data_IF_851651977871
#
_entry.id   IF_851651977871
#
_cell.length_a   1.000
_cell.length_b   1.000
_cell.length_c   1.000
_cell.angle_alpha   90.00
_cell.angle_beta   90.00
_cell.angle_gamma   90.00
#
_symmetry.space_group_name_H-M   'P 1'
#
loop_
_entity.id
_entity.type
_entity.pdbx_description
1 polymer ?
#
# COMPACT_ATOMS: atom_id res chain seq x y z
N UNK A 1 -0.10 35.81 -3.40
CA UNK A 1 -0.22 34.74 -2.99
C UNK A 1 0.85 33.54 -2.38
N UNK A 2 1.52 33.13 -1.91
CA UNK A 2 2.06 32.36 -1.65
C UNK A 2 2.00 31.16 -2.54
N UNK A 3 3.22 31.00 -2.90
CA UNK A 3 3.02 29.40 -4.17
C UNK A 3 2.86 28.27 -3.15
N UNK A 4 1.81 27.32 -3.85
CA UNK A 4 1.49 26.18 -3.74
C UNK A 4 2.88 25.52 -2.80
N UNK A 5 3.68 24.87 -4.10
CA UNK A 5 4.69 24.06 -3.56
C UNK A 5 5.71 24.86 -2.67
N UNK A 6 5.56 25.67 -2.29
CA UNK A 6 6.43 26.93 -1.36
C UNK A 6 5.31 26.60 0.07
N UNK A 7 4.06 26.58 -0.36
CA UNK A 7 3.58 26.47 1.30
C UNK A 7 3.46 24.99 2.00
N UNK A 8 3.64 23.88 0.99
CA UNK A 8 3.86 22.01 0.96
C UNK A 8 5.53 22.50 1.83
N UNK A 9 6.55 23.02 1.22
CA UNK A 9 7.55 23.06 1.44
C UNK A 9 7.72 23.31 2.84
N UNK A 10 7.02 24.78 3.29
CA UNK A 10 7.07 25.38 4.33
C UNK A 10 6.82 24.16 5.87
N UNK A 11 5.77 23.67 5.59
CA UNK A 11 4.75 22.76 6.50
C UNK A 11 5.57 22.00 6.63
N UNK A 12 6.16 20.87 5.58
CA UNK A 12 7.29 19.99 5.64
C UNK A 12 8.67 20.15 6.73
N UNK A 13 8.97 21.39 6.43
CA UNK A 13 10.19 22.13 7.08
C UNK A 13 10.11 22.51 8.01
N UNK A 14 9.26 23.07 8.71
CA UNK A 14 8.22 23.80 10.09
C UNK A 14 6.94 22.79 10.75
N UNK A 15 6.61 21.73 10.40
CA UNK A 15 5.36 21.27 10.76
C UNK A 15 4.92 21.51 12.01
N UNK A 16 3.61 21.50 12.03
CA UNK A 16 3.33 21.67 13.79
C UNK A 16 3.59 20.72 14.72
N UNK A 17 3.08 20.52 15.79
CA UNK A 17 3.68 19.42 16.55
C UNK A 17 2.57 18.65 16.36
N UNK A 18 2.81 17.46 15.65
CA UNK A 18 1.36 16.45 15.45
C UNK A 18 0.81 15.79 16.42
N UNK A 19 -0.14 15.57 16.34
CA UNK A 19 -1.11 15.03 17.26
C UNK A 19 -1.20 13.60 17.64
N UNK A 20 -1.25 12.79 19.13
CA UNK A 20 -0.95 11.76 18.91
C UNK A 20 -1.87 10.86 17.99
N UNK A 21 -3.08 10.86 17.58
CA UNK A 21 -3.88 10.02 17.04
C UNK A 21 -3.15 9.95 15.58
N UNK A 22 -2.27 10.89 15.13
CA UNK A 22 -1.69 11.27 13.51
C UNK A 22 -0.09 10.34 13.96
N UNK A 23 0.15 10.37 15.24
CA UNK A 23 1.48 9.52 15.32
C UNK A 23 1.09 8.04 14.84
N UNK A 24 0.16 7.77 15.47
CA UNK A 24 -0.38 6.85 15.74
C UNK A 24 -0.88 5.84 14.83
N UNK A 25 -1.12 6.67 13.60
CA UNK A 25 -1.99 6.46 12.09
C UNK A 25 -0.43 5.89 12.00
N UNK A 26 0.64 6.64 11.80
CA UNK A 26 2.18 6.43 11.30
C UNK A 26 2.74 5.25 11.68
N UNK A 27 2.57 4.84 13.08
CA UNK A 27 3.26 3.15 13.32
C UNK A 27 2.65 2.56 13.18
N UNK A 28 0.66 2.60 12.86
CA UNK A 28 0.14 1.65 12.27
C UNK A 28 0.48 1.27 10.52
N UNK A 29 0.55 1.96 9.93
CA UNK A 29 0.82 2.35 8.65
C UNK A 29 1.94 1.54 8.26
N UNK A 30 3.20 2.27 9.10
CA UNK A 30 4.63 1.16 9.19
C UNK A 30 4.68 -0.02 9.41
N UNK A 31 3.96 -0.43 10.74
CA UNK A 31 3.70 -2.35 10.88
C UNK A 31 3.21 -2.88 9.91
N UNK A 32 2.13 -2.07 9.67
CA UNK A 32 1.06 -2.80 8.44
C UNK A 32 2.40 -3.13 6.56
N UNK A 33 2.81 -1.69 6.59
CA UNK A 33 3.87 -2.03 5.25
C UNK A 33 4.56 -2.53 5.35
N UNK A 34 5.60 -2.65 6.81
CA UNK A 34 6.81 -3.46 7.23
C UNK A 34 6.25 -5.03 6.68
N UNK A 35 4.89 -5.38 7.17
CA UNK A 35 4.46 -7.00 7.70
C UNK A 35 4.15 -7.18 5.83
N UNK A 36 3.87 -6.55 5.08
CA UNK A 36 3.61 -6.69 3.45
C UNK A 36 4.78 -6.74 2.86
N UNK A 37 5.38 -6.30 3.09
CA UNK A 37 7.26 -5.86 2.83
C UNK A 37 7.27 -7.84 3.23
N UNK A 38 7.79 -8.04 4.00
CA UNK A 38 8.00 -9.37 4.47
C UNK A 38 7.04 -10.56 3.86
N UNK A 39 6.08 -10.38 3.56
CA UNK A 39 5.10 -11.04 2.88
C UNK A 39 5.28 -11.40 1.39
N UNK A 40 5.49 -10.57 0.80
CA UNK A 40 5.92 -9.99 -0.39
C UNK A 40 7.61 -10.15 -1.26
N UNK A 41 7.69 -10.40 0.30
CA UNK A 41 9.71 -10.07 -0.25
C UNK A 41 10.25 -11.30 -1.34
N UNK A 42 9.52 -12.57 -1.54
CA UNK A 42 9.97 -13.86 -2.65
C UNK A 42 8.70 -14.37 -3.28
N UNK A 43 7.85 -13.10 -3.69
CA UNK A 43 6.85 -13.35 -4.87
C UNK A 43 8.11 -13.25 -5.92
N UNK A 44 7.55 -13.86 -6.97
CA UNK A 44 8.37 -13.93 -7.94
C UNK A 44 8.73 -13.26 -8.83
N UNK A 45 7.81 -11.71 -8.74
CA UNK A 45 8.27 -10.46 -9.71
C UNK A 45 9.70 -10.22 -8.73
N UNK A 46 9.55 -10.14 -7.54
CA UNK A 46 10.94 -9.35 -6.79
C UNK A 46 11.76 -10.12 -6.75
N UNK A 47 12.05 -11.26 -6.93
CA UNK A 47 13.12 -12.23 -7.13
C UNK A 47 13.13 -11.71 -8.63
N UNK A 48 13.10 -11.78 -9.02
CA UNK A 48 13.31 -10.99 -10.78
C UNK A 48 13.62 -9.33 -10.46
N UNK A 49 13.48 -8.86 -9.70
CA UNK A 49 13.74 -7.62 -9.30
C UNK A 49 15.65 -7.80 -8.63
N UNK A 50 15.47 -8.71 -7.67
CA UNK A 50 16.68 -8.42 -6.87
C UNK A 50 17.89 -8.79 -7.91
N UNK A 51 17.12 -10.27 -8.78
CA UNK A 51 18.39 -10.53 -9.54
C UNK A 51 19.21 -9.82 -10.33
N UNK A 52 18.61 -8.38 -10.40
CA UNK A 52 19.41 -7.31 -11.55
C UNK A 52 20.26 -6.67 -10.29
N UNK A 53 20.49 -6.92 -9.27
CA UNK A 53 21.08 -6.03 -8.36
C UNK A 53 22.92 -6.06 -9.00
N UNK A 54 23.11 -7.32 -8.87
CA UNK A 54 25.05 -7.32 -9.05
C UNK A 54 25.11 -6.74 -10.69
N UNK A 55 24.22 -6.11 -11.73
CA UNK A 55 24.46 -5.12 -12.54
C UNK A 55 24.23 -3.89 -11.93
N UNK A 56 23.36 -3.50 -11.41
CA UNK A 56 23.19 -1.93 -11.15
C UNK A 56 22.68 -1.49 -10.44
N UNK A 57 23.66 -2.16 -8.91
CA UNK A 57 23.38 -1.70 -7.23
C UNK A 57 24.69 -1.23 -7.02
N UNK A 58 25.07 -0.21 -6.02
CA UNK A 58 26.37 0.15 -5.14
C UNK A 58 26.77 -0.32 -4.27
N UNK A 59 27.36 -0.10 -3.50
CA UNK A 59 27.41 -0.42 -1.87
C UNK A 59 26.30 -1.10 -1.05
N UNK A 60 26.28 -2.38 -0.52
CA UNK A 60 24.80 -2.80 0.02
C UNK A 60 24.59 -1.72 1.54
N UNK A 61 23.90 -0.79 1.60
CA UNK A 61 24.20 0.37 2.88
C UNK A 61 22.84 -0.20 3.34
N UNK A 62 21.87 -0.94 2.64
CA UNK A 62 20.32 -0.80 2.88
C UNK A 62 20.23 -2.32 3.27
N UNK A 63 19.10 -2.67 3.99
CA UNK A 63 18.62 -4.12 3.99
C UNK A 63 17.59 -4.18 3.48
N UNK A 64 16.75 -5.48 2.71
CA UNK A 64 16.17 -5.66 2.04
C UNK A 64 14.99 -6.62 2.86
N UNK A 65 13.53 -6.14 3.28
CA UNK A 65 12.85 -6.80 4.06
C UNK A 65 12.71 -7.92 3.65
N UNK A 66 12.66 -8.79 4.75
CA UNK A 66 12.26 -10.53 4.50
C UNK A 66 12.82 -10.98 3.66
N UNK A 67 14.43 -10.61 3.44
CA UNK A 67 15.94 -11.15 2.28
C UNK A 67 16.98 -10.85 3.29
N UNK A 68 17.84 -11.82 2.54
CA UNK A 68 19.10 -12.12 3.31
C UNK A 68 20.16 -10.85 2.33
N UNK A 69 19.51 -10.64 1.26
CA UNK A 69 20.12 -9.65 0.92
C UNK A 69 20.54 -7.62 0.58
N UNK A 70 20.96 -7.36 0.55
CA UNK A 70 21.31 -6.11 1.26
C UNK A 70 21.42 -5.30 -0.32
N UNK A 71 21.05 -4.24 -0.51
CA UNK A 71 21.59 -3.16 -1.76
C UNK A 71 21.93 -1.99 -1.12
N UNK A 72 22.19 -1.14 -2.31
CA UNK A 72 22.19 0.75 -1.99
C UNK A 72 21.15 1.01 -1.56
N UNK A 73 21.07 2.00 -0.67
CA UNK A 73 19.62 2.60 -0.39
C UNK A 73 18.41 2.75 -1.37
N UNK A 74 18.63 3.46 -2.93
CA UNK A 74 18.16 3.39 -3.98
C UNK A 74 17.00 2.39 -4.35
N UNK A 75 18.02 1.11 -4.51
CA UNK A 75 17.93 -0.23 -5.01
C UNK A 75 16.93 -0.70 -3.68
N UNK A 76 17.26 -0.51 -2.45
CA UNK A 76 16.58 -0.91 -0.98
C UNK A 76 14.97 -0.68 -1.32
N UNK A 77 15.23 0.76 -0.99
CA UNK A 77 13.62 1.53 -1.07
C UNK A 77 13.11 1.32 -2.41
N UNK A 78 13.44 0.81 -3.35
CA UNK A 78 12.79 0.17 -4.87
C UNK A 78 12.30 -0.91 -4.77
N UNK A 79 13.28 -2.01 -4.03
CA UNK A 79 12.22 -3.39 -3.92
C UNK A 79 11.39 -3.59 -2.66
N UNK A 80 12.01 -3.00 -1.72
CA UNK A 80 10.81 -3.06 0.12
C UNK A 80 9.43 -2.33 -1.14
N UNK A 81 9.41 -1.58 -1.22
CA UNK A 81 8.50 -0.33 -1.75
C UNK A 81 7.39 -1.61 -2.60
N UNK A 82 8.50 -2.40 -4.15
CA UNK A 82 8.04 -3.14 -5.07
C UNK A 82 7.22 -3.97 -4.09
N UNK A 83 7.63 -4.82 -2.98
CA UNK A 83 7.63 -5.85 -2.18
C UNK A 83 6.37 -6.12 -1.20
N UNK A 84 6.46 -4.26 -0.46
CA UNK A 84 4.84 -4.05 0.36
C UNK A 84 3.67 -4.06 -0.70
N UNK A 85 3.83 -3.90 -1.87
CA UNK A 85 2.64 -3.50 -2.61
C UNK A 85 2.26 -4.34 -3.84
N UNK A 86 3.22 -5.80 -3.75
CA UNK A 86 2.93 -6.87 -5.19
C UNK A 86 2.08 -7.69 -4.46
N UNK A 87 1.12 -7.56 -3.34
CA UNK A 87 -0.53 -8.23 -3.06
C UNK A 87 -1.11 -7.63 -3.07
N UNK A 88 -1.55 -6.10 -3.58
CA UNK A 88 -2.44 -5.21 -2.94
C UNK A 88 -2.83 -5.36 -1.83
N UNK A 89 -2.10 -5.81 -1.12
CA UNK A 89 -2.50 -6.23 0.29
C UNK A 89 -2.30 -4.87 1.58
N UNK A 90 -1.71 -3.92 0.91
CA UNK A 90 -0.73 -2.86 1.79
C UNK A 90 -2.13 -1.94 1.86
N UNK A 91 -1.93 -0.84 2.65
CA UNK A 91 -2.85 0.04 3.31
C UNK A 91 -3.42 1.27 2.05
N UNK A 92 -4.97 2.13 2.30
CA UNK A 92 -5.51 2.47 1.32
C UNK A 92 -6.17 3.98 2.24
N UNK A 93 -5.63 4.95 1.23
CA UNK A 93 -6.30 6.10 1.90
C UNK A 93 -7.85 5.83 0.89
N UNK A 94 -9.27 5.79 1.86
CA UNK A 94 -10.59 5.85 1.44
C UNK A 94 -11.21 6.72 0.64
N UNK A 95 -10.49 8.18 0.18
CA UNK A 95 -11.44 9.34 -0.70
C UNK A 95 -10.76 9.00 -2.06
N UNK A 96 -9.19 8.55 -1.71
CA UNK A 96 -8.43 8.58 -3.16
C UNK A 96 -8.05 7.13 -3.73
N UNK A 97 -7.98 6.21 -2.82
CA UNK A 97 -7.67 4.89 -3.20
C UNK A 97 -5.85 4.52 -3.39
N UNK A 98 -5.65 5.68 -2.79
CA UNK A 98 -3.86 5.63 -2.91
C UNK A 98 -3.41 4.76 -1.71
N UNK A 99 -1.83 4.51 -2.01
CA UNK A 99 -1.58 3.18 -1.18
C UNK A 99 -0.67 4.57 -0.54
N UNK A 100 -0.31 5.52 0.04
CA UNK A 100 0.69 5.94 0.85
C UNK A 100 1.80 5.32 1.33
N UNK A 101 1.79 4.29 1.83
CA UNK A 101 2.85 3.95 2.69
C UNK A 101 3.80 2.91 1.92
N UNK A 102 3.31 2.47 1.36
CA UNK A 102 4.60 1.50 0.24
C UNK A 102 5.34 2.31 -0.68
N UNK A 103 4.93 3.38 -1.37
CA UNK A 103 6.08 4.76 -1.63
C UNK A 103 7.22 5.09 -1.11
N UNK A 104 6.58 5.71 0.46
CA UNK A 104 6.76 7.17 1.29
C UNK A 104 7.88 5.94 2.10
N UNK A 105 7.65 4.93 3.01
CA UNK A 105 8.16 3.93 4.10
C UNK A 105 9.55 3.67 3.46
N UNK A 106 9.69 2.94 2.39
CA UNK A 106 10.67 2.39 2.31
C UNK A 106 11.31 3.32 1.89
N UNK A 107 11.56 4.80 1.09
CA UNK A 107 12.44 5.74 1.40
C UNK A 107 13.30 6.10 2.24
N UNK A 108 12.29 6.58 3.32
CA UNK A 108 12.91 6.77 4.77
C UNK A 108 13.99 5.43 5.62
N UNK A 109 13.14 4.41 5.23
CA UNK A 109 13.60 3.26 6.10
C UNK A 109 15.11 3.31 5.97
N UNK A 110 15.38 2.82 3.99
CA UNK A 110 16.56 2.79 3.50
C UNK A 110 17.64 4.09 3.53
N UNK A 111 17.36 5.06 3.93
CA UNK A 111 17.97 6.13 4.18
C UNK A 111 18.34 6.17 5.26
N UNK A 112 17.69 6.53 6.42
CA UNK A 112 17.81 6.07 8.02
C UNK A 112 18.91 5.32 7.86
N UNK A 113 18.62 3.74 7.49
CA UNK A 113 19.64 2.99 7.55
C UNK A 113 21.06 2.68 7.98
N UNK A 114 21.15 3.42 6.30
CA UNK A 114 22.41 4.24 5.63
C UNK A 114 22.93 5.27 6.80
N UNK A 115 22.12 6.19 7.00
CA UNK A 115 22.87 7.17 7.75
C UNK A 115 23.08 6.85 9.25
N UNK A 116 22.81 5.72 9.66
CA UNK A 116 22.73 4.80 11.10
C UNK A 116 24.16 4.32 10.77
N UNK A 117 24.37 4.00 9.71
CA UNK A 117 25.66 3.37 9.46
C UNK A 117 27.15 4.27 9.31
N UNK A 118 26.61 5.17 9.17
CA UNK A 118 27.74 6.39 9.12
C UNK A 118 27.61 6.86 10.32
N UNK A 119 27.15 6.40 11.40
CA UNK A 119 27.04 7.46 12.50
C UNK A 119 26.27 8.36 12.81
N UNK A 120 25.00 8.38 12.04
CA UNK A 120 24.06 9.68 12.17
C UNK A 120 22.66 8.68 12.25
N UNK A 121 22.56 8.12 13.38
CA UNK A 121 21.09 7.73 13.30
C UNK A 121 20.06 9.18 13.65
N UNK A 122 18.53 8.28 12.88
CA UNK A 122 17.74 8.87 13.08
C UNK A 122 16.85 8.30 13.61
N UNK A 123 16.49 9.46 14.73
CA UNK A 123 15.69 8.96 15.87
C UNK A 123 14.09 8.59 15.52
N UNK A 124 13.49 7.05 16.00
CA UNK A 124 12.53 6.91 15.68
C UNK A 124 11.28 7.79 15.36
N UNK A 125 10.98 8.67 16.29
CA UNK A 125 10.23 9.65 16.32
C UNK A 125 10.24 10.58 15.21
N UNK A 126 11.92 11.01 14.60
CA UNK A 126 12.08 11.61 13.44
C UNK A 126 12.14 10.79 12.37
N UNK A 127 12.11 9.85 12.56
CA UNK A 127 11.92 8.69 11.57
C UNK A 127 9.97 8.71 10.92
N UNK A 128 9.10 8.50 12.30
CA UNK A 128 7.80 8.49 12.16
C UNK A 128 7.17 9.97 11.56
N UNK A 129 7.99 11.25 11.82
CA UNK A 129 7.21 12.46 11.79
C UNK A 129 7.89 12.38 10.00
N UNK A 130 9.11 12.35 9.57
CA UNK A 130 9.27 12.43 8.12
C UNK A 130 8.02 11.68 7.44
N UNK A 131 8.16 10.10 7.72
CA UNK A 131 7.19 9.39 7.11
C UNK A 131 5.48 9.51 7.12
N UNK A 132 4.90 10.32 8.30
CA UNK A 132 3.57 11.15 8.11
C UNK A 132 3.74 12.10 7.19
N UNK A 133 4.19 13.18 7.24
CA UNK A 133 4.36 14.02 6.30
C UNK A 133 4.57 14.00 4.65
N UNK A 134 5.13 12.89 4.51
CA UNK A 134 5.31 12.22 3.17
C UNK A 134 3.95 11.69 2.54
N UNK A 135 3.37 11.18 3.45
CA UNK A 135 2.20 9.83 3.50
C UNK A 135 1.30 11.22 3.80
N UNK A 136 0.96 11.80 4.23
CA UNK A 136 0.12 13.00 4.28
C UNK A 136 -0.08 13.72 3.24
N UNK A 137 1.15 14.36 2.28
CA UNK A 137 1.32 15.09 0.73
C UNK A 137 0.89 13.99 0.16
N UNK A 138 1.35 13.18 -0.14
CA UNK A 138 1.11 12.29 -1.32
C UNK A 138 -0.44 11.76 -0.94
N UNK A 139 -1.32 11.61 0.10
CA UNK A 139 -2.49 11.41 0.54
C UNK A 139 -3.92 12.75 -0.29
N UNK A 140 -2.91 14.30 -0.02
CA UNK A 140 -3.74 15.66 -0.55
C UNK A 140 -3.47 15.53 -1.93
N UNK A 141 -2.11 15.00 -2.19
CA UNK A 141 -2.41 15.35 -4.00
C UNK A 141 -3.54 14.77 -4.41
N UNK A 142 -2.89 13.46 -3.56
CA UNK A 142 -4.34 12.54 -4.57
C UNK A 142 -5.58 13.01 -4.43
N UNK A 143 -6.40 13.82 -3.08
CA UNK A 143 -7.29 14.59 -2.86
C UNK A 143 -7.21 15.36 -4.42
N UNK A 144 -6.29 16.22 -4.41
CA UNK A 144 -6.72 16.96 -5.71
C UNK A 144 -6.62 16.58 -7.06
N UNK A 145 -6.40 15.62 -6.94
CA UNK A 145 -6.45 14.82 -8.65
C UNK A 145 -7.89 13.93 -8.61
N UNK A 146 -8.03 13.11 -7.98
CA UNK A 146 -9.50 12.89 -8.18
C UNK A 146 -10.29 13.73 -8.40
N UNK A 147 -11.43 12.48 -9.11
CA UNK A 147 -11.24 11.61 -10.14
C UNK A 147 -10.59 11.34 -11.18
N UNK A 148 -10.67 12.38 -12.05
CA UNK A 148 -9.62 12.90 -13.12
C UNK A 148 -8.71 11.72 -13.15
N UNK A 149 -7.42 12.15 -12.53
CA UNK A 149 -6.41 11.14 -13.09
C UNK A 149 -5.92 9.71 -13.00
N UNK A 150 -7.13 9.30 -11.82
CA UNK A 150 -7.01 7.84 -12.63
C UNK A 150 -8.00 7.71 -13.52
N UNK A 151 -8.90 7.80 -13.61
CA UNK A 151 -9.98 7.84 -15.06
C UNK A 151 -8.77 7.97 -16.24
N UNK A 152 -8.24 8.91 -16.44
CA UNK A 152 -7.22 9.06 -17.10
C UNK A 152 -6.66 7.83 -17.48
N UNK A 153 -6.09 6.75 -16.44
CA UNK A 153 -4.94 6.12 -16.72
C UNK A 153 -3.52 6.26 -16.10
N UNK A 154 -3.55 7.00 -15.22
CA UNK A 154 -2.75 7.51 -14.00
C UNK A 154 -2.88 6.44 -12.50
N UNK A 155 -1.70 6.14 -12.73
CA UNK A 155 -1.84 5.09 -11.44
C UNK A 155 -1.25 6.05 -10.42
N UNK A 156 -1.98 6.36 -9.41
CA UNK A 156 -2.43 7.66 -8.27
C UNK A 156 -1.27 7.50 -7.47
N UNK A 157 -0.95 6.44 -7.27
CA UNK A 157 0.12 5.70 -5.85
C UNK A 157 1.45 6.11 -6.41
N UNK A 158 1.97 5.87 -7.87
CA UNK A 158 2.92 6.28 -8.00
C UNK A 158 3.39 7.51 -8.51
N UNK A 159 2.36 8.02 -9.00
CA UNK A 159 2.35 9.39 -9.25
C UNK A 159 2.59 10.37 -8.06
N UNK A 160 1.48 10.36 -7.12
CA UNK A 160 1.72 11.24 -6.24
C UNK A 160 3.03 10.81 -4.84
N UNK A 161 3.38 9.50 -4.70
CA UNK A 161 3.44 8.79 -3.96
C UNK A 161 5.38 9.05 -4.04
N UNK A 162 5.77 9.67 -5.29
CA UNK A 162 7.23 10.42 -5.61
C UNK A 162 7.29 11.70 -5.07
N UNK A 163 6.86 12.49 -4.63
CA UNK A 163 6.61 13.30 -3.98
C UNK A 163 6.31 12.98 -2.27
N UNK A 164 5.70 12.72 -2.64
CA UNK A 164 5.81 12.04 -0.54
C UNK A 164 6.67 11.42 -0.16
N UNK A 165 7.75 10.72 -0.83
CA UNK A 165 9.04 9.94 -0.66
C UNK A 165 10.06 11.27 -0.52
N UNK A 166 9.75 12.10 -1.75
CA UNK A 166 10.91 13.22 -1.90
C UNK A 166 10.69 13.89 -0.84
N UNK A 167 9.46 14.39 -0.11
CA UNK A 167 9.40 15.30 0.82
C UNK A 167 9.86 14.73 2.38
N UNK A 168 9.36 13.25 2.15
CA UNK A 168 9.64 12.67 3.72
C UNK A 168 11.54 12.45 3.93
N UNK A 169 12.33 12.17 2.58
CA UNK A 169 13.76 11.60 3.00
C UNK A 169 14.11 13.56 2.98
N UNK A 170 13.69 14.07 2.22
CA UNK A 170 14.35 15.95 2.35
C UNK A 170 14.40 16.38 3.82
N UNK A 171 13.01 15.54 4.40
CA UNK A 171 12.70 16.13 5.95
C UNK A 171 14.10 15.92 6.61
N UNK A 172 14.30 14.22 6.67
CA UNK A 172 15.74 13.35 6.93
C UNK A 172 16.84 13.99 7.34
N UNK A 173 17.18 14.34 5.62
CA UNK A 173 18.38 15.45 4.74
C UNK A 173 18.16 16.98 5.79
N UNK A 174 17.81 17.10 6.32
CA UNK A 174 17.35 18.68 6.84
C UNK A 174 16.84 19.54 6.15
N UNK A 175 16.64 19.41 4.88
CA UNK A 175 16.58 20.31 3.53
C UNK A 175 15.71 21.75 4.04
N UNK A 176 16.10 22.85 3.40
CA UNK A 176 15.84 24.42 3.44
C UNK A 176 14.43 24.46 2.41
N UNK A 177 13.17 25.04 3.01
CA UNK A 177 11.91 25.35 1.95
C UNK A 177 12.61 25.07 0.85
N UNK A 178 13.13 25.59 0.28
CA UNK A 178 13.81 26.09 -1.08
C UNK A 178 14.16 24.53 -1.83
N UNK A 179 14.71 24.34 -1.22
CA UNK A 179 15.80 22.83 -1.68
C UNK A 179 14.39 21.50 -1.74
N UNK A 180 13.45 21.70 -0.52
CA UNK A 180 12.22 21.09 -1.02
C UNK A 180 11.44 21.34 -1.99
N UNK A 181 11.37 22.74 -2.07
CA UNK A 181 10.54 22.94 -3.58
C UNK A 181 11.20 22.29 -5.14
N UNK A 182 12.72 22.22 -4.63
CA UNK A 182 13.53 21.44 -6.00
C UNK A 182 13.30 20.20 -5.74
N UNK A 183 13.46 19.65 -4.78
CA UNK A 183 12.67 17.88 -4.66
C UNK A 183 11.44 18.01 -5.25
N UNK A 184 10.87 18.79 -5.11
CA UNK A 184 9.09 18.75 -5.73
C UNK A 184 9.61 18.71 -7.61
N UNK A 185 10.39 19.15 -7.58
CA UNK A 185 10.35 19.28 -9.05
C UNK A 185 11.14 18.18 -9.80
N UNK A 186 11.91 17.67 -8.71
CA UNK A 186 12.47 16.77 -9.06
C UNK A 186 12.02 15.35 -9.57
N UNK A 187 11.09 14.74 -8.60
CA UNK A 187 9.71 14.22 -8.15
C UNK A 187 8.63 14.41 -9.28
N UNK A 188 8.69 15.55 -9.58
CA UNK A 188 7.44 15.87 -11.24
C UNK A 188 8.63 15.04 -12.28
N UNK A 189 10.00 15.21 -12.49
CA UNK A 189 10.50 14.90 -13.75
C UNK A 189 10.75 13.39 -13.65
N UNK A 190 10.54 12.66 -12.54
CA UNK A 190 10.34 11.30 -12.46
C UNK A 190 9.76 10.28 -12.24
N UNK A 191 8.29 10.83 -11.58
CA UNK A 191 7.18 10.18 -11.00
C UNK A 191 6.30 9.60 -12.39
N UNK A 192 5.90 8.11 -12.48
CA UNK A 192 5.04 8.00 -13.42
C UNK A 192 4.20 6.80 -13.04
N UNK A 193 3.06 6.46 -13.71
CA UNK A 193 2.71 5.28 -12.93
C UNK A 193 1.28 4.74 -14.46
N UNK A 194 1.00 3.62 -14.76
CA UNK A 194 -0.11 3.70 -15.90
C UNK A 194 -1.07 2.17 -14.92
N UNK A 195 -2.53 2.72 -15.02
CA UNK A 195 -3.27 1.80 -14.64
C UNK A 195 -3.36 0.51 -15.86
N UNK A 196 -2.54 0.76 -16.53
CA UNK A 196 -3.01 -0.42 -18.05
C UNK A 196 -1.85 -1.38 -17.14
N UNK A 197 -0.78 -1.06 -16.18
CA UNK A 197 0.12 -2.35 -15.84
C UNK A 197 -0.63 -3.38 -14.65
N UNK A 198 -2.12 -2.59 -13.96
CA UNK A 198 -2.77 -3.52 -13.16
C UNK A 198 -2.91 -4.65 -13.36
N UNK A 199 -2.89 -6.20 -12.60
CA UNK A 199 -3.06 -7.39 -12.40
C UNK A 199 -1.56 -7.75 -13.26
N UNK A 200 -0.63 -7.19 -13.54
CA UNK A 200 0.63 -7.89 -13.48
C UNK A 200 1.70 -7.56 -13.12
N UNK A 201 2.91 -8.34 -13.16
CA UNK A 201 3.56 -8.08 -12.75
C UNK A 201 4.37 -5.89 -12.53
N UNK A 202 4.02 -5.62 -13.51
CA UNK A 202 5.07 -4.18 -13.80
C UNK A 202 4.15 -3.12 -13.03
N UNK A 203 2.85 -3.28 -12.31
CA UNK A 203 1.93 -2.79 -11.42
C UNK A 203 3.14 -2.05 -10.52
N UNK A 204 3.68 -3.04 -9.71
CA UNK A 204 4.42 -2.68 -8.13
C UNK A 204 5.75 -2.60 -8.68
N UNK A 205 6.48 -2.28 -10.07
CA UNK A 205 7.56 -1.23 -10.80
C UNK A 205 7.35 0.42 -10.51
N UNK A 206 5.85 0.74 -10.71
CA UNK A 206 6.14 2.04 -10.43
C UNK A 206 6.05 2.54 -9.07
N UNK A 207 5.42 1.66 -7.99
CA UNK A 207 5.65 1.99 -6.63
C UNK A 207 7.25 1.98 -6.36
N UNK A 208 7.81 1.34 -6.83
CA UNK A 208 9.66 1.17 -6.61
C UNK A 208 9.80 2.31 -7.09
N UNK A 209 9.80 2.45 -7.92
CA UNK A 209 10.20 3.70 -8.83
C UNK A 209 9.99 4.96 -8.27
N UNK A 210 8.53 4.69 -7.71
CA UNK A 210 8.52 6.39 -6.92
C UNK A 210 9.19 6.15 -5.66
N UNK A 211 9.57 5.22 -5.11
CA UNK A 211 10.54 5.60 -3.25
C UNK A 211 11.66 5.82 -4.07
N UNK A 212 12.17 5.38 -5.24
CA UNK A 212 13.58 5.65 -5.70
C UNK A 212 13.64 6.53 -6.00
N UNK A 213 12.61 7.43 -6.88
CA UNK A 213 12.41 8.74 -7.35
C UNK A 213 12.85 9.67 -6.24
N UNK A 214 12.01 9.45 -5.69
CA UNK A 214 11.47 10.37 -4.06
C UNK A 214 12.44 10.52 -3.29
N UNK A 215 13.52 9.00 -3.11
CA UNK A 215 14.38 9.43 -2.17
C UNK A 215 15.88 10.15 -2.99
N UNK A 216 16.34 10.08 -4.50
CA UNK A 216 17.19 10.86 -5.01
C UNK A 216 16.50 12.12 -5.36
N UNK A 217 15.18 12.34 -5.50
CA UNK A 217 15.47 13.69 -5.65
C UNK A 217 15.43 14.43 -4.42
N UNK A 218 15.27 14.03 -3.07
CA UNK A 218 15.56 14.38 -1.91
C UNK A 218 17.35 15.07 -2.26
N UNK A 219 18.03 13.75 -2.08
CA UNK A 219 19.88 13.66 -3.06
C UNK A 219 20.32 14.94 -3.61
N UNK A 220 19.44 15.01 -4.97
CA UNK A 220 19.67 15.92 -6.06
C UNK A 220 19.65 17.74 -5.60
N UNK A 221 18.65 17.92 -4.74
CA UNK A 221 18.14 19.05 -4.37
C UNK A 221 19.50 19.53 -3.16
N UNK A 222 19.62 18.64 -2.36
CA UNK A 222 20.82 18.55 -1.15
C UNK A 222 22.51 19.06 -1.96
N UNK A 223 22.20 18.23 -2.96
CA UNK A 223 23.26 18.98 -4.26
C UNK A 223 23.39 20.41 -4.37
N UNK A 224 22.03 20.86 -4.56
CA UNK A 224 21.66 22.29 -5.15
C UNK A 224 21.79 22.05 -6.46
N UNK A 225 21.05 20.74 -7.08
CA UNK A 225 20.62 20.54 -8.48
C UNK A 225 19.30 21.40 -8.32
N UNK A 226 19.36 22.43 -9.15
CA UNK A 226 17.93 23.27 -8.73
C UNK A 226 16.75 22.59 -9.71
N UNK A 227 15.41 23.28 -9.88
CA UNK A 227 14.42 22.80 -10.32
C UNK A 227 13.37 24.14 -10.68
N UNK A 228 12.40 23.95 -11.12
CA UNK A 228 11.00 24.79 -11.26
C UNK A 228 10.83 25.62 -10.21
N UNK A 229 10.45 26.75 -10.00
CA UNK A 229 9.76 27.47 -8.73
C UNK A 229 8.56 27.06 -8.52
N UNK A 230 7.76 26.53 -9.28
CA UNK A 230 5.99 26.08 -9.10
C UNK A 230 5.67 24.78 -9.95
N UNK A 231 6.55 24.05 -9.14
CA UNK A 231 6.50 22.19 -9.52
C UNK A 231 5.09 21.72 -9.75
N UNK A 232 4.52 22.17 -8.15
CA UNK A 232 2.94 21.21 -8.44
C UNK A 232 1.78 22.24 -9.43
N UNK A 233 2.04 23.79 -8.66
CA UNK A 233 0.79 24.34 -9.43
C UNK A 233 1.60 25.03 -10.99
N UNK A 234 2.27 25.00 -10.92
CA UNK A 234 2.69 26.24 -12.83
C UNK A 234 2.07 25.60 -13.92
N UNK A 235 1.64 26.71 -14.77
CA UNK A 235 1.38 26.19 -16.01
C UNK A 235 1.32 24.64 -16.42
N UNK A 236 2.82 24.09 -16.27
CA UNK A 236 3.40 22.91 -16.71
C UNK A 236 3.58 21.80 -15.67
N UNK A 237 2.98 22.24 -14.34
CA UNK A 237 3.12 21.83 -13.03
C UNK A 237 2.24 20.70 -12.76
N UNK A 238 2.54 19.47 -11.79
CA UNK A 238 1.94 17.85 -11.46
C UNK A 238 0.55 18.72 -12.01
N UNK A 239 -0.28 19.39 -11.35
CA UNK A 239 -1.79 19.43 -11.10
C UNK A 239 -2.49 20.05 -12.56
N UNK A 240 -1.80 20.88 -13.32
CA UNK A 240 -2.43 21.24 -14.81
C UNK A 240 -1.87 20.13 -15.22
N UNK A 241 -0.96 19.05 -15.48
CA UNK A 241 -0.85 17.89 -16.47
C UNK A 241 -1.60 16.80 -16.16
N UNK A 242 -1.86 16.53 -14.80
CA UNK A 242 -2.62 14.87 -14.05
C UNK A 242 -4.39 15.46 -13.97
N UNK A 243 -4.70 16.56 -14.40
CA UNK A 243 -6.15 16.72 -14.15
C UNK A 243 -6.63 17.86 -14.54
N UNK A 244 -7.74 18.23 -15.69
CA UNK A 244 -8.25 18.80 -16.40
C UNK A 244 -8.93 20.03 -15.49
N UNK A 245 -8.80 19.70 -13.90
CA UNK A 245 -10.11 20.41 -12.61
C UNK A 245 -9.64 19.81 -11.75
N UNK A 246 -7.63 19.84 -11.22
CA UNK A 246 -7.03 19.56 -9.78
C UNK A 246 -8.01 21.17 -8.83
N UNK A 247 -8.49 20.28 -7.70
CA UNK A 247 -8.80 21.08 -6.39
C UNK A 247 -7.41 21.47 -5.69
N UNK A 248 -6.92 22.92 -5.97
CA UNK A 248 -5.87 23.16 -5.28
C UNK A 248 -5.82 23.42 -3.92
N UNK A 249 -7.32 23.22 -3.09
CA UNK A 249 -7.57 23.89 -1.94
C UNK A 249 -7.12 23.10 -1.15
N UNK A 250 -7.47 21.51 -1.77
CA UNK A 250 -7.46 19.97 -0.78
C UNK A 250 -5.89 20.15 -0.35
N UNK A 251 -5.24 20.28 -1.41
CA UNK A 251 -3.77 20.64 -1.01
C UNK A 251 -3.11 21.38 0.82
N UNK A 252 -3.52 22.73 0.60
CA UNK A 252 -2.99 23.57 1.57
C UNK A 252 -4.45 23.70 2.66
N UNK A 253 -5.45 23.55 2.22
CA UNK A 253 -6.71 23.64 3.61
C UNK A 253 -6.26 23.05 5.03
N UNK A 254 -6.41 23.75 5.82
CA UNK A 254 -6.05 23.50 7.35
C UNK A 254 -5.16 22.29 7.50
N UNK A 255 -3.58 22.75 6.86
CA UNK A 255 -3.12 21.99 6.72
C UNK A 255 -1.85 22.32 8.09
N UNK A 256 -1.79 21.25 8.80
CA UNK A 256 -1.82 20.36 9.88
C UNK A 256 -2.38 20.78 11.03
N UNK A 257 -3.71 20.75 11.18
CA UNK A 257 -5.07 20.79 11.99
C UNK A 257 -5.89 19.47 11.61
N UNK A 258 -6.27 19.23 10.20
CA UNK A 258 -6.84 18.14 9.36
C UNK A 258 -5.48 17.83 8.84
N UNK A 259 -5.77 16.09 8.84
CA UNK A 259 -4.79 15.54 8.78
C UNK A 259 -5.63 14.05 7.48
N UNK A 260 -4.78 13.90 6.67
CA UNK A 260 -5.69 12.47 6.16
C UNK A 260 -5.00 11.71 5.98
N UNK A 261 -4.32 11.33 6.27
CA UNK A 261 -3.65 9.95 6.97
C UNK A 261 -4.25 9.60 7.68
N UNK A 262 -4.98 9.88 8.50
CA UNK A 262 -6.32 9.65 9.45
C UNK A 262 -7.57 8.46 8.72
N UNK A 263 -7.34 9.37 7.51
CA UNK A 263 -8.41 8.36 6.45
C UNK A 263 -7.92 6.82 5.73
N UNK A 264 -7.08 6.66 5.61
CA UNK A 264 -5.62 5.39 6.05
C UNK A 264 -6.00 4.18 6.17
N UNK A 265 -6.46 3.18 5.68
CA UNK A 265 -6.80 1.94 6.33
C UNK A 265 -6.31 0.65 5.67
N UNK A 266 -6.30 -0.38 6.25
CA UNK A 266 -5.69 -1.53 6.06
C UNK A 266 -6.61 -2.68 5.73
N UNK A 267 -6.28 -2.54 4.55
CA UNK A 267 -7.05 -4.10 3.50
C UNK A 267 -7.15 -5.39 4.86
N UNK A 268 -8.06 -6.08 5.06
CA UNK A 268 -8.19 -7.55 5.95
C UNK A 268 -7.54 -8.43 5.10
N UNK A 269 -8.11 -8.22 3.65
CA UNK A 269 -7.59 -9.14 2.23
C UNK A 269 -6.73 -9.06 1.31
N UNK A 270 -5.91 -9.73 0.90
CA UNK A 270 -5.14 -9.73 0.19
C UNK A 270 -5.59 -9.40 -1.29
N UNK A 271 -6.55 -8.23 -1.61
CA UNK A 271 -7.37 -8.36 -2.48
C UNK A 271 -7.81 -6.57 -3.06
N UNK A 272 -8.65 -5.92 -3.67
CA UNK A 272 -9.17 -4.82 -4.77
C UNK A 272 -9.67 -4.92 -3.15
N UNK A 273 -10.14 -3.61 -2.96
CA UNK A 273 -11.08 -2.93 -1.45
C UNK A 273 -12.49 -2.86 -1.49
N UNK A 274 -12.71 -2.76 -2.80
CA UNK A 274 -14.03 -3.39 -3.49
C UNK A 274 -15.00 -4.94 -2.64
N UNK A 275 -13.95 -5.97 -2.51
CA UNK A 275 -14.24 -7.22 -2.29
C UNK A 275 -14.51 -7.23 -1.13
N UNK A 276 -14.25 -6.44 -0.02
CA UNK A 276 -13.77 -6.31 1.15
C UNK A 276 -15.06 -6.82 1.70
N UNK A 277 -16.51 -6.25 1.84
CA UNK A 277 -17.53 -6.38 1.84
C UNK A 277 -18.34 -7.26 1.49
N UNK A 278 -17.59 -7.72 0.61
CA UNK A 278 -18.00 -9.26 -0.59
C UNK A 278 -17.62 -10.64 0.13
N UNK A 279 -16.20 -10.42 0.41
CA UNK A 279 -15.38 -11.58 1.46
C UNK A 279 -16.09 -12.13 2.74
N UNK A 280 -16.14 -10.47 3.31
CA UNK A 280 -16.99 -10.64 4.64
C UNK A 280 -18.58 -11.47 4.93
N UNK A 281 -19.43 -10.82 3.56
CA UNK A 281 -20.54 -11.79 3.56
C UNK A 281 -20.44 -13.28 3.86
N UNK A 282 -19.19 -13.57 2.63
CA UNK A 282 -19.25 -15.19 2.33
C UNK A 282 -18.66 -15.95 3.15
N UNK A 283 -17.96 -15.42 3.99
CA UNK A 283 -17.34 -15.89 5.23
C UNK A 283 -17.85 -16.30 6.17
N UNK A 284 -18.83 -14.96 6.44
CA UNK A 284 -20.40 -15.01 7.61
C UNK A 284 -21.32 -16.00 6.89
N UNK A 285 -21.46 -16.02 5.85
CA UNK A 285 -22.32 -17.23 5.50
C UNK A 285 -21.84 -18.91 5.50
N UNK A 286 -20.28 -18.87 5.41
CA UNK A 286 -19.68 -19.63 5.29
C UNK A 286 -19.63 -20.21 7.00
N UNK A 287 -19.33 -19.45 8.09
CA UNK A 287 -19.35 -19.78 9.26
C UNK A 287 -20.53 -20.26 9.81
N UNK A 288 -21.83 -19.93 9.25
CA UNK A 288 -23.12 -20.55 9.25
C UNK A 288 -23.25 -22.29 9.33
N UNK A 289 -22.95 -22.62 8.52
CA UNK A 289 -22.91 -24.24 8.26
C UNK A 289 -24.15 -24.42 7.68
N UNK A 290 -24.60 -24.05 6.99
CA UNK A 290 -26.73 -23.98 6.42
C UNK A 290 -26.51 -24.60 4.99
N UNK A 291 -25.01 -24.76 4.43
CA UNK A 291 -25.33 -25.43 2.96
C UNK A 291 -24.01 -26.14 2.61
N UNK A 292 -24.46 -27.21 1.83
CA UNK A 292 -22.81 -27.53 0.87
C UNK A 292 -22.56 -27.02 -0.51
N UNK A 293 -21.53 -26.48 -0.55
CA UNK A 293 -20.95 -25.79 -2.01
C UNK A 293 -21.64 -26.42 -3.32
N UNK A 294 -22.11 -27.63 -3.38
CA UNK A 294 -22.60 -28.82 -4.36
C UNK A 294 -24.23 -27.96 -4.32
N UNK A 295 -24.79 -27.96 -3.47
CA UNK A 295 -26.48 -27.50 -2.63
C UNK A 295 -26.47 -26.00 -3.51
N UNK A 296 -25.22 -25.18 -3.91
CA UNK A 296 -25.68 -23.91 -4.34
C UNK A 296 -25.90 -24.04 -5.81
N UNK A 297 -27.46 -23.49 -6.42
CA UNK A 297 -28.06 -23.80 -7.46
C UNK A 297 -27.49 -21.95 -8.32
N UNK A 298 -27.50 -20.67 -7.20
CA UNK A 298 -27.28 -19.51 -8.26
C UNK A 298 -26.29 -18.78 -7.24
N UNK A 299 -25.64 -18.09 -7.22
CA UNK A 299 -25.22 -16.79 -6.46
C UNK A 299 -25.45 -15.42 -7.54
N UNK A 300 -26.22 -14.36 -6.48
CA UNK A 300 -26.49 -13.04 -6.36
C UNK A 300 -25.31 -12.18 -5.91
N UNK A 301 -24.37 -11.22 -6.51
CA UNK A 301 -24.15 -10.51 -5.90
C UNK A 301 -24.41 -8.73 -6.33
N UNK A 302 -25.14 -8.42 -4.92
CA UNK A 302 -25.81 -6.85 -4.87
C UNK A 302 -24.42 -5.84 -4.84
N UNK A 303 -24.14 -4.59 -5.32
CA UNK A 303 -23.53 -3.84 -4.99
C UNK A 303 -23.72 -2.58 -6.07
N UNK A 304 -22.64 -1.35 -5.33
CA UNK A 304 -22.34 -0.04 -5.82
C UNK A 304 -21.95 -1.00 -7.68
N UNK A 305 -22.10 -0.07 -8.64
CA UNK A 305 -21.77 -0.34 -9.83
C UNK A 305 -20.05 -0.45 -10.22
N UNK A 306 -19.31 0.29 -9.30
CA UNK A 306 -18.10 0.18 -9.22
C UNK A 306 -17.64 -1.20 -8.86
N UNK A 307 -18.28 -2.32 -8.07
CA UNK A 307 -18.11 -3.89 -7.84
C UNK A 307 -18.07 -4.43 -8.95
N UNK A 308 -18.45 -4.37 -9.98
CA UNK A 308 -18.74 -5.21 -11.26
C UNK A 308 -17.46 -4.67 -12.12
N UNK A 309 -17.53 -3.04 -12.37
CA UNK A 309 -16.35 -2.82 -12.77
C UNK A 309 -15.31 -2.97 -12.75
N UNK A 310 -15.02 -2.89 -11.77
CA UNK A 310 -13.74 -3.88 -11.22
C UNK A 310 -12.97 -4.73 -11.22
N UNK A 311 -14.55 -5.64 -10.57
CA UNK A 311 -14.26 -7.09 -9.88
C UNK A 311 -14.52 -8.11 -11.19
N UNK A 312 -15.79 -8.36 -12.07
CA UNK A 312 -16.35 -8.76 -13.31
C UNK A 312 -14.57 -9.13 -14.07
N UNK A 313 -14.32 -10.27 -13.50
CA UNK A 313 -12.82 -10.92 -13.84
C UNK A 313 -12.95 -12.00 -13.90
N UNK A 314 -14.20 -13.39 -14.78
CA UNK A 314 -14.19 -14.63 -14.59
C UNK A 314 -12.90 -15.19 -15.30
N UNK A 315 -12.61 -16.40 -14.94
CA UNK A 315 -11.34 -17.20 -15.70
C UNK A 315 -10.26 -16.32 -15.43
N UNK A 316 -9.76 -16.08 -14.08
CA UNK A 316 -8.34 -15.97 -14.22
C UNK A 316 -7.74 -17.04 -14.02
N UNK A 317 -6.52 -16.78 -14.13
CA UNK A 317 -5.73 -18.25 -14.54
C UNK A 317 -4.36 -17.56 -13.24
N UNK A 318 -3.97 -16.84 -12.85
CA UNK A 318 -2.85 -16.29 -11.60
C UNK A 318 -3.40 -16.08 -10.69
N UNK A 319 -2.70 -16.51 -9.59
CA UNK A 319 -3.09 -15.64 -8.24
C UNK A 319 -3.46 -13.63 -8.05
N UNK A 320 -2.25 -13.42 -8.94
CA UNK A 320 -2.31 -11.99 -9.18
C UNK A 320 -3.99 -11.55 -10.14
N UNK A 321 -4.55 -11.77 -10.77
CA UNK A 321 -5.25 -11.70 -11.31
C UNK A 321 -6.62 -12.15 -10.09
N UNK A 322 -6.68 -13.05 -9.58
CA UNK A 322 -7.61 -13.64 -8.88
C UNK A 322 -7.74 -12.41 -7.59
N UNK A 323 -7.10 -11.29 -7.44
CA UNK A 323 -6.75 -10.25 -6.47
C UNK A 323 -8.17 -9.49 -6.82
N UNK A 324 -8.37 -9.29 -8.25
CA UNK A 324 -9.92 -8.60 -8.95
C UNK A 324 -10.55 -9.31 -9.16
N UNK A 325 -10.99 -10.48 -8.89
CA UNK A 325 -12.15 -11.45 -9.27
C UNK A 325 -13.10 -11.79 -8.42
N UNK A 326 -13.81 -11.34 -8.67
CA UNK A 326 -15.13 -11.16 -7.22
C UNK A 326 -15.77 -12.78 -7.67
N UNK A 327 -15.65 -13.70 -8.79
CA UNK A 327 -15.87 -15.02 -9.05
C UNK A 327 -14.61 -15.56 -8.10
N UNK A 328 -13.34 -15.48 -8.39
CA UNK A 328 -12.75 -16.38 -7.40
C UNK A 328 -12.84 -15.83 -5.76
N UNK A 329 -12.84 -14.53 -5.22
CA UNK A 329 -13.26 -14.45 -3.75
C UNK A 329 -14.57 -14.64 -3.55
N UNK A 330 -15.56 -15.07 -4.01
CA UNK A 330 -16.56 -15.32 -3.83
C UNK A 330 -16.38 -17.03 -3.34
N UNK A 331 -16.05 -17.40 -4.47
CA UNK A 331 -15.85 -18.93 -4.22
C UNK A 331 -15.09 -19.70 -3.36
N UNK A 332 -13.96 -19.00 -2.90
CA UNK A 332 -12.82 -19.56 -2.41
C UNK A 332 -13.42 -18.97 -0.76
N UNK A 333 -14.41 -18.25 -0.21
CA UNK A 333 -14.35 -17.36 0.52
C UNK A 333 -15.34 -18.39 0.92
N UNK A 334 -16.70 -18.81 0.19
CA UNK A 334 -17.56 -19.99 0.69
C UNK A 334 -17.55 -20.95 0.97
N UNK A 335 -16.41 -21.71 -0.32
CA UNK A 335 -16.14 -23.25 -0.19
C UNK A 335 -14.84 -23.58 0.99
N UNK A 336 -13.88 -22.32 1.24
CA UNK A 336 -12.75 -23.00 2.10
C UNK A 336 -12.65 -21.81 3.30
N UNK A 337 -13.41 -21.14 3.39
CA UNK A 337 -14.11 -20.49 4.67
C UNK A 337 -12.93 -19.23 4.81
N UNK A 338 -12.05 -18.89 4.34
CA UNK A 338 -10.84 -18.15 4.19
C UNK A 338 -10.49 -17.08 3.00
N UNK A 339 -10.24 -16.33 3.46
CA UNK A 339 -9.69 -15.22 1.87
C UNK A 339 -8.25 -14.81 2.54
N UNK A 340 -7.25 -15.30 2.76
CA UNK A 340 -5.42 -14.73 2.87
C UNK A 340 -4.64 -15.22 1.86
N UNK A 341 -3.30 -15.27 1.94
CA UNK A 341 -2.25 -15.47 0.51
C UNK A 341 -2.75 -16.75 0.19
N UNK A 342 -3.13 -17.72 0.40
CA UNK A 342 -2.98 -18.93 0.11
C UNK A 342 -4.45 -19.13 -0.97
N UNK A 343 -5.48 -18.76 -0.24
CA UNK A 343 -6.63 -18.22 -0.53
C UNK A 343 -6.37 -17.38 -2.18
N UNK A 344 -5.94 -16.74 -2.26
CA UNK A 344 -5.41 -15.92 -3.65
C UNK A 344 -4.24 -16.37 -4.27
N UNK A 345 -3.93 -17.69 -4.24
CA UNK A 345 -2.19 -18.11 -4.75
C UNK A 345 -2.64 -18.94 -6.12
N UNK A 346 -1.64 -18.91 -6.99
CA UNK A 346 -2.01 -19.82 -8.39
C UNK A 346 -2.13 -21.07 -8.06
N UNK A 347 -2.14 -21.19 -6.65
CA UNK A 347 -2.71 -22.96 -6.49
C UNK A 347 -4.16 -22.87 -6.62
N UNK A 348 -4.86 -22.10 -5.67
CA UNK A 348 -6.07 -21.56 -5.63
C UNK A 348 -6.64 -21.27 -7.09
N UNK A 349 -6.60 -20.75 -7.71
CA UNK A 349 -7.03 -20.73 -9.25
C UNK A 349 -7.18 -21.68 -10.09
N UNK A 350 -6.49 -22.84 -9.38
CA UNK A 350 -6.76 -24.08 -10.24
C UNK A 350 -7.61 -25.01 -10.12
N UNK A 351 -8.05 -24.68 -8.51
CA UNK A 351 -9.06 -25.77 -7.94
C UNK A 351 -10.49 -25.82 -9.01
N UNK A 352 -10.61 -27.01 -9.01
CA UNK A 352 -11.78 -26.72 -10.16
C UNK A 352 -13.30 -26.67 -9.65
N UNK A 353 -13.63 -27.00 -8.10
CA UNK A 353 -14.64 -26.64 -7.37
C UNK A 353 -15.14 -25.20 -7.30
N UNK A 354 -13.49 -24.28 -7.13
CA UNK A 354 -13.79 -23.29 -7.37
C UNK A 354 -14.19 -22.47 -8.63
N UNK A 355 -13.37 -22.83 -9.78
CA UNK A 355 -14.07 -22.77 -11.19
C UNK A 355 -15.53 -22.97 -11.11
N UNK A 356 -16.15 -24.16 -10.82
CA UNK A 356 -17.42 -24.18 -10.74
C UNK A 356 -18.39 -23.42 -9.95
N UNK A 357 -18.43 -23.25 -8.53
CA UNK A 357 -18.82 -22.05 -8.12
C UNK A 357 -18.79 -20.53 -8.58
N UNK A 358 -17.96 -20.42 -9.35
CA UNK A 358 -17.55 -18.97 -9.66
C UNK A 358 -18.37 -19.03 -11.22
N UNK A 359 -18.49 -20.13 -11.57
CA UNK A 359 -19.51 -19.69 -12.46
C UNK A 359 -20.95 -19.36 -12.31
N UNK A 360 -21.55 -19.50 -11.25
CA UNK A 360 -23.06 -19.41 -10.91
C UNK A 360 -23.02 -17.89 -10.39
N UNK A 361 -22.30 -17.07 -10.04
CA UNK A 361 -22.25 -16.01 -9.87
C UNK A 361 -22.96 -14.97 -10.95
N UNK A 362 -23.63 -13.99 -10.71
CA UNK A 362 -24.02 -12.89 -11.15
C UNK A 362 -24.32 -11.60 -10.41
N UNK A 363 -24.14 -10.52 -10.97
CA UNK A 363 -23.65 -9.20 -10.47
C UNK A 363 -25.34 -8.11 -10.54
N UNK A 364 -25.83 -7.61 -9.83
CA UNK A 364 -26.78 -6.69 -9.68
C UNK A 364 -25.90 -5.33 -9.38
N UNK A 365 -26.38 -4.58 -10.22
CA UNK A 365 -25.69 -2.88 -9.73
C UNK A 365 -26.81 -2.08 -9.46
N UNK A 366 -26.63 -1.82 -8.02
CA UNK A 366 -27.31 -0.84 -7.47
C UNK A 366 -26.85 0.30 -7.04
N UNK A 367 -27.04 1.60 -7.13
CA UNK A 367 -26.52 2.87 -6.88
C UNK A 367 -26.67 3.30 -5.29
N UNK A 368 -28.23 2.67 -4.57
CA UNK A 368 -28.56 2.70 -3.18
C UNK A 368 -27.58 2.27 -2.10
N UNK A 369 -26.30 1.37 -2.81
CA UNK A 369 -24.68 0.83 -2.13
C UNK A 369 -23.88 1.63 -1.95
N UNK A 370 -23.30 1.97 -0.90
CA UNK A 370 -21.74 2.70 -1.07
C UNK A 370 -20.74 1.70 -1.88
N UNK A 371 -19.74 2.18 -2.05
CA UNK A 371 -18.67 1.07 -2.53
C UNK A 371 -18.04 0.20 -1.68
N UNK A 372 -18.21 0.50 -0.34
CA UNK A 372 -18.10 -0.50 1.06
C UNK A 372 -19.10 -1.11 1.62
N UNK A 373 -20.34 -1.16 0.89
CA UNK A 373 -21.72 -2.02 1.28
C UNK A 373 -21.69 -3.43 -0.08
N UNK A 374 -21.61 -4.62 0.20
CA UNK A 374 -22.50 -5.63 -0.53
C UNK A 374 -23.51 -6.70 -0.33
N UNK A 375 -24.35 -7.14 -0.82
CA UNK A 375 -25.27 -8.25 -0.57
C UNK A 375 -24.76 -9.58 -1.03
N UNK A 376 -25.04 -10.71 -0.39
CA UNK A 376 -24.96 -11.57 -1.30
C UNK A 376 -25.98 -12.92 -0.85
N UNK A 377 -26.57 -12.77 -2.10
CA UNK A 377 -27.79 -14.24 -1.83
C UNK A 377 -27.50 -15.24 -2.67
N UNK A 378 -27.16 -16.50 -1.97
CA UNK A 378 -27.43 -17.86 -2.68
C UNK A 378 -28.66 -18.25 -2.60
N UNK A 379 -28.92 -18.97 -3.80
CA UNK A 379 -29.93 -19.90 -4.11
C UNK A 379 -29.84 -21.17 -3.83
N UNK A 380 -30.30 -22.31 -2.98
CA UNK A 380 -29.64 -23.78 -2.89
C UNK A 380 -30.98 -24.08 -3.84
N UNK A 381 -30.53 -25.61 -4.56
CA UNK A 381 -31.40 -26.21 -5.33
C UNK A 381 -32.39 -26.77 -4.46
N UNK A 382 -32.87 -26.77 -3.08
CA UNK A 382 -34.16 -27.03 -2.25
C UNK A 382 -34.78 -26.00 -1.95
N UNK A 383 -34.63 -24.72 -2.80
CA UNK A 383 -35.09 -23.65 -2.92
C UNK A 383 -35.11 -22.77 -1.59
N UNK A 384 -34.28 -23.07 -0.73
CA UNK A 384 -33.77 -21.68 0.44
C UNK A 384 -33.24 -20.61 -0.33
N UNK A 385 -32.96 -19.65 0.33
CA UNK A 385 -32.78 -18.58 0.79
C UNK A 385 -31.53 -18.03 1.11
N UNK A 386 -29.97 -17.92 1.33
CA UNK A 386 -28.94 -17.19 2.50
C UNK A 386 -28.61 -16.21 2.11
N UNK A 387 -29.16 -15.40 2.58
CA UNK A 387 -29.00 -13.55 2.33
C UNK A 387 -28.10 -13.27 3.21
N UNK A 388 -27.20 -12.42 3.12
CA UNK A 388 -25.71 -11.51 4.07
C UNK A 388 -25.49 -10.39 3.28
N UNK A 389 -25.95 -9.10 4.29
CA UNK A 389 -25.37 -7.92 3.71
C UNK A 389 -24.32 -7.89 4.57
N UNK A 390 -23.54 -7.09 3.96
CA UNK A 390 -22.64 -6.47 4.64
C UNK A 390 -22.68 -4.61 4.35
N UNK A 391 -22.98 -3.34 5.35
CA UNK A 391 -23.11 -2.27 4.95
C UNK A 391 -21.66 -1.70 5.57
N UNK A 392 -20.98 -1.98 6.27
CA UNK A 392 -19.87 -1.80 6.56
C UNK A 392 -18.40 -2.90 6.29
N UNK A 393 -17.66 -3.07 5.45
CA UNK A 393 -16.63 -3.79 6.05
C UNK A 393 -15.83 -3.64 6.52
N UNK A 394 -15.08 -4.43 7.47
CA UNK A 394 -13.37 -4.36 8.07
C UNK A 394 -12.85 -4.15 7.18
N UNK A 395 -12.23 -3.14 7.68
CA UNK A 395 -10.59 -2.57 7.09
C UNK A 395 -11.00 -1.10 6.72
N UNK A 396 -12.85 -0.70 6.36
CA UNK A 396 -13.55 0.48 6.00
C UNK A 396 -13.01 1.68 7.46
N UNK A 397 -13.33 2.47 7.10
CA UNK A 397 -13.58 3.96 7.95
C UNK A 397 -14.48 3.68 9.56
N UNK A 398 -15.43 3.15 8.73
CA UNK A 398 -16.45 3.14 9.49
C UNK A 398 -16.41 1.50 10.64
N UNK A 399 -15.56 0.98 10.42
CA UNK A 399 -14.96 -0.81 10.67
C UNK A 399 -13.44 -0.71 10.50
N UNK A 400 -12.61 0.02 11.17
CA UNK A 400 -11.07 -0.07 11.07
C UNK A 400 -10.94 -1.60 11.69
N UNK A 401 -9.65 -1.69 11.09
CA UNK A 401 -8.97 -3.29 11.59
C UNK A 401 -8.78 -2.63 13.06
N UNK A 402 -7.92 -3.29 13.98
CA UNK A 402 -7.75 -2.97 15.28
C UNK A 402 -6.33 -2.96 15.49
N UNK A 403 -5.48 -2.78 16.60
CA UNK A 403 -4.15 -3.20 16.60
C UNK A 403 -4.03 -5.07 16.38
N UNK A 404 -4.81 -4.92 17.56
CA UNK A 404 -4.80 -7.07 17.33
C UNK A 404 -5.24 -7.51 16.30
N UNK A 405 -5.93 -6.87 15.23
CA UNK A 405 -6.32 -7.27 13.65
C UNK A 405 -4.90 -7.22 12.94
N UNK A 406 -4.42 -5.97 13.18
CA UNK A 406 -2.71 -5.46 12.42
C UNK A 406 -1.62 -6.62 12.57
N UNK A 407 -1.54 -7.07 14.13
CA UNK A 407 -0.93 -7.84 15.34
C UNK A 407 -1.22 -9.54 14.42
N UNK A 408 -2.17 -9.73 14.10
CA UNK A 408 -3.06 -11.28 13.64
C UNK A 408 -1.85 -11.08 12.31
N UNK A 409 -2.48 -9.98 11.35
CA UNK A 409 -2.07 -9.75 9.63
C UNK A 409 -0.85 -10.06 9.63
N UNK A 410 0.19 -8.88 10.60
CA UNK A 410 1.61 -9.02 10.60
C UNK A 410 2.23 -10.37 10.67
N UNK A 411 2.05 -11.28 11.67
CA UNK A 411 1.62 -12.84 12.12
C UNK A 411 1.93 -13.67 11.06
N UNK A 412 0.68 -13.53 9.77
CA UNK A 412 0.43 -14.00 8.70
C UNK A 412 0.91 -14.01 7.89
N UNK A 413 1.62 -12.32 7.66
CA UNK A 413 2.37 -12.21 6.40
C UNK A 413 4.00 -13.36 6.61
N UNK A 414 4.71 -13.09 7.76
CA UNK A 414 5.52 -13.68 8.11
C UNK A 414 5.62 -15.06 8.23
N UNK A 415 4.45 -16.09 8.96
CA UNK A 415 4.09 -17.58 8.44
C UNK A 415 4.30 -17.53 6.92
N UNK A 416 3.49 -16.60 6.30
CA UNK A 416 3.71 -17.00 4.19
C UNK A 416 4.78 -16.89 3.81
N UNK A 417 5.62 -16.09 4.42
CA UNK A 417 7.37 -15.77 3.69
C UNK A 417 7.83 -17.00 4.08
N UNK A 418 7.62 -18.04 5.26
CA UNK A 418 7.81 -19.11 5.50
C UNK A 418 9.86 -18.70 6.13
N UNK A 419 9.88 -18.42 6.89
CA UNK A 419 11.52 -17.55 7.40
C UNK A 419 11.27 -17.32 8.94
N UNK A 420 12.75 -17.37 9.74
CA UNK A 420 12.26 -17.76 11.25
C UNK A 420 12.30 -16.02 12.03
N UNK A 421 11.21 -15.57 12.16
CA UNK A 421 11.41 -14.09 12.09
C UNK A 421 10.99 -14.01 13.25
N UNK A 422 10.53 -13.34 14.79
CA UNK A 422 10.27 -13.29 15.92
C UNK A 422 9.35 -12.09 15.48
N UNK A 423 8.22 -12.45 14.96
CA UNK A 423 6.75 -11.22 14.57
C UNK A 423 6.64 -10.53 15.80
N UNK A 424 6.54 -11.06 17.11
CA UNK A 424 6.18 -10.22 18.25
C UNK A 424 7.06 -9.43 18.67
N UNK A 425 9.00 -9.80 18.68
CA UNK A 425 9.39 -8.66 18.93
C UNK A 425 9.85 -7.73 17.93
N UNK A 426 9.68 -7.99 16.83
CA UNK A 426 9.02 -7.19 15.62
C UNK A 426 8.24 -6.32 15.93
N UNK A 427 6.98 -6.45 15.69
CA UNK A 427 5.72 -6.34 16.37
C UNK A 427 5.87 -4.77 17.72
N UNK A 428 6.38 -5.39 19.17
CA UNK A 428 6.83 -4.51 20.21
C UNK A 428 8.14 -3.68 19.86
N UNK A 429 9.02 -3.93 18.54
CA UNK A 429 10.08 -2.94 18.29
C UNK A 429 9.48 -1.42 17.52
N UNK A 430 8.42 -2.52 16.50
CA UNK A 430 7.38 -1.19 15.69
C UNK A 430 6.35 -0.27 16.71
N UNK A 431 6.17 -0.84 17.80
CA UNK A 431 4.88 -0.01 18.83
C UNK A 431 5.63 0.34 19.47
N UNK A 432 6.85 0.65 19.89
CA UNK A 432 7.84 1.35 20.77
C UNK A 432 8.53 2.07 19.79
N UNK A 433 8.37 2.24 18.81
CA UNK A 433 9.44 2.80 17.78
C UNK A 433 10.31 4.01 18.16
N UNK A 434 8.93 5.09 18.23
CA UNK A 434 9.02 6.67 18.68
C UNK A 434 10.21 6.65 20.17
N UNK A 435 10.67 5.77 20.47
CA UNK A 435 11.58 5.85 21.57
C UNK A 435 12.78 5.34 21.37
N UNK A 436 13.34 4.34 19.93
CA UNK A 436 14.08 3.83 19.75
C UNK A 436 15.29 5.34 19.26
N UNK A 437 16.51 5.60 19.51
CA UNK A 437 17.74 6.13 19.48
C UNK A 437 18.07 6.11 17.80
N UNK A 438 17.72 4.71 17.28
CA UNK A 438 18.10 4.77 16.03
C UNK A 438 16.33 3.90 15.53
N UNK A 439 15.62 4.45 14.61
CA UNK A 439 14.11 4.44 13.95
C UNK A 439 14.79 3.15 12.98
N UNK A 440 16.06 2.93 12.34
CA UNK A 440 16.16 1.64 11.21
C UNK A 440 16.55 0.77 11.95
N UNK A 441 16.74 0.57 13.18
CA UNK A 441 17.51 -0.60 13.80
C UNK A 441 16.71 -1.97 13.98
N UNK A 442 15.31 -1.62 13.66
CA UNK A 442 14.57 -3.28 13.72
C UNK A 442 14.87 -3.74 12.06
N UNK A 443 15.30 -2.87 11.22
CA UNK A 443 15.78 -3.66 9.58
C UNK A 443 16.10 -4.60 9.90
N UNK A 444 17.12 -4.72 10.45
CA UNK A 444 18.26 -5.90 11.22
C UNK A 444 17.56 -6.98 11.43
N UNK A 445 16.70 -7.52 12.18
CA UNK A 445 15.55 -8.14 12.47
C UNK A 445 14.51 -8.87 11.37
N UNK A 446 14.41 -7.70 10.26
CA UNK A 446 13.43 -8.36 9.13
C UNK A 446 14.81 -9.16 8.52
N UNK A 447 15.67 -9.35 8.37
CA UNK A 447 16.38 -9.84 7.33
C UNK A 447 16.25 -11.35 7.59
N UNK A 448 16.39 -12.35 6.53
CA UNK A 448 16.66 -13.74 6.60
C UNK A 448 17.88 -14.04 6.74
N UNK A 449 18.08 -14.76 7.92
CA UNK A 449 19.23 -14.74 8.51
C UNK A 449 19.21 -16.48 7.91
N UNK A 450 18.79 -17.38 7.87
CA UNK A 450 18.43 -18.54 7.46
C UNK A 450 19.65 -18.62 6.29
N UNK A 451 20.52 -19.12 6.67
CA UNK A 451 21.69 -19.26 5.82
C UNK A 451 21.41 -20.16 4.18
N UNK A 452 21.62 -19.81 3.32
CA UNK A 452 21.25 -20.63 2.30
C UNK A 452 21.50 -22.21 1.99
N UNK A 453 22.57 -22.55 3.35
CA UNK A 453 23.17 -23.48 3.87
C UNK A 453 22.42 -24.59 4.96
N UNK A 454 21.32 -23.85 5.08
CA UNK A 454 20.75 -24.00 6.84
C UNK A 454 20.92 -24.74 8.04
N UNK A 455 22.43 -23.52 8.05
CA UNK A 455 22.98 -23.44 9.39
C UNK A 455 22.82 -22.16 9.67
N UNK A 456 21.94 -22.18 11.23
CA UNK A 456 22.12 -21.17 12.09
C UNK A 456 22.87 -20.55 12.30
N UNK A 457 23.33 -19.41 12.39
CA UNK A 457 24.49 -18.75 12.43
C UNK A 457 24.13 -18.03 14.06
#
# INVERSE_FOLDING_TARGET
MIALSATIAEFVHSPPAMPDAVRAAGRRSLLNMVGTAIGGSNEAAIRKLVAMLPAFSGPATASLIGRSERADMLWAAYINAASANIFDFDDTHVPTVIHPSAPVAPAVLALAETLAAEGKPVTGSELIEAFVLGAEVTCRLGNALHPVHYARGWHITSTCGAFGAALAAGRLLRLSPAQLVDALGHALAQGAGSVETLGTMSKSLSVGQAARAGLMSAFLAAKGYTGPAAPLEGPRGFLALHSDAPDFATLTDELGSRWEILKNTFKPYPCGIVLNPVIEACLALHAQGDFSADAIASIRLTGHPLLRQRTDRPNVTTGRLSQVSAQHAVAVSLLWGRADLEAFSDHAVQDAQLKDLASKLSFVDDLSFTFEAAEVCLSLNDGRKLVRRIDAAKGGLDHPMTDADLAVKFRAQIGWRGIDLDADELITSLEAIEDAADGAAFLAMTRDTTDMNGRAT
#
